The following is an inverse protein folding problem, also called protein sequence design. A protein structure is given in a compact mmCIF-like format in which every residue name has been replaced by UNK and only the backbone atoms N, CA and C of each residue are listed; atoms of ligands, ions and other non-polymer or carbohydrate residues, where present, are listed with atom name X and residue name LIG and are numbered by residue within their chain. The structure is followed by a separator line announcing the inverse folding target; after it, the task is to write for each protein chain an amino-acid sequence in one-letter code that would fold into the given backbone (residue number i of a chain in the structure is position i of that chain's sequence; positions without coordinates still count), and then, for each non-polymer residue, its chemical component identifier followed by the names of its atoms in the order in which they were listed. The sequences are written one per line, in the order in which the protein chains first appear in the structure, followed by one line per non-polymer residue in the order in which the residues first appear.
data_IF_834196534944
#
_entry.id   IF_834196534944
#
_cell.length_a   1.000
_cell.length_b   1.000
_cell.length_c   1.000
_cell.angle_alpha   90.00
_cell.angle_beta   90.00
_cell.angle_gamma   90.00
#
_symmetry.space_group_name_H-M   'P 1'
#
loop_
_entity.id
_entity.type
_entity.pdbx_description
1 polymer ?
#
# COMPACT_ATOMS: atom_id res chain seq x y z
N UNK A 1 -17.42 8.83 1.30
CA UNK A 1 -16.63 7.34 0.67
C UNK A 1 -15.10 7.57 1.78
N UNK A 2 -15.38 6.40 2.87
CA UNK A 2 -14.41 6.58 3.74
C UNK A 2 -13.23 5.59 3.03
N UNK A 3 -11.96 5.62 3.44
CA UNK A 3 -11.03 4.45 2.74
C UNK A 3 -11.08 2.92 3.10
N UNK A 4 -12.04 3.05 4.28
CA UNK A 4 -12.92 1.76 4.82
C UNK A 4 -13.54 0.84 4.01
N UNK A 5 -14.13 1.58 3.84
CA UNK A 5 -15.40 1.76 2.37
C UNK A 5 -15.17 1.30 1.45
N UNK A 6 -14.17 1.78 0.39
CA UNK A 6 -12.99 1.76 -0.70
C UNK A 6 -12.37 0.19 -0.43
N UNK A 7 -11.62 -0.23 0.66
CA UNK A 7 -11.09 -1.18 1.12
C UNK A 7 -12.31 -2.91 1.11
N UNK A 8 -13.23 -2.51 1.80
CA UNK A 8 -14.78 -3.51 1.77
C UNK A 8 -15.17 -4.10 0.50
N UNK A 9 -15.36 -2.49 -0.64
CA UNK A 9 -16.03 -2.90 -1.46
C UNK A 9 -14.39 -3.96 -2.05
N UNK A 10 -13.45 -3.57 -2.51
CA UNK A 10 -11.81 -4.16 -2.89
C UNK A 10 -12.47 -6.12 -2.55
N UNK A 11 -12.59 -6.04 -0.87
CA UNK A 11 -12.76 -7.75 -0.46
C UNK A 11 -14.03 -8.40 -1.53
N UNK A 12 -15.18 -7.80 -1.26
CA UNK A 12 -16.19 -8.22 -2.41
C UNK A 12 -15.91 -8.05 -3.43
N UNK A 13 -15.39 -7.57 -4.07
CA UNK A 13 -14.72 -7.34 -5.74
C UNK A 13 -13.77 -8.60 -6.30
N UNK A 14 -12.84 -9.04 -5.23
CA UNK A 14 -11.97 -10.10 -4.89
C UNK A 14 -12.69 -11.19 -4.97
N UNK A 15 -13.85 -11.19 -3.82
CA UNK A 15 -14.28 -12.34 -3.73
C UNK A 15 -15.55 -13.03 -4.83
N UNK A 16 -15.92 -11.98 -5.48
CA UNK A 16 -16.70 -11.83 -6.94
C UNK A 16 -16.15 -12.98 -7.81
N UNK A 17 -14.69 -12.47 -7.87
CA UNK A 17 -13.49 -12.87 -8.77
C UNK A 17 -13.03 -14.27 -8.19
N UNK A 18 -13.80 -15.02 -7.42
CA UNK A 18 -12.86 -16.32 -6.86
C UNK A 18 -11.39 -16.19 -6.79
N UNK A 19 -10.77 -14.72 -6.12
CA UNK A 19 -9.45 -14.51 -5.79
C UNK A 19 -9.56 -14.03 -4.04
N UNK A 20 -9.96 -14.28 -3.25
CA UNK A 20 -9.90 -13.69 -2.07
C UNK A 20 -8.34 -13.71 -1.36
N UNK A 21 -7.97 -12.64 -1.09
CA UNK A 21 -7.20 -11.98 -0.48
C UNK A 21 -6.52 -12.17 1.22
N UNK A 22 -7.92 -12.04 1.32
CA UNK A 22 -7.85 -12.48 2.87
C UNK A 22 -8.92 -13.53 3.59
N UNK A 23 -8.73 -14.30 4.59
CA UNK A 23 -9.23 -15.39 5.18
C UNK A 23 -10.58 -15.08 5.51
N UNK A 24 -11.87 -15.63 5.56
CA UNK A 24 -12.68 -15.06 6.82
C UNK A 24 -12.69 -14.42 7.81
N UNK A 25 -11.60 -14.99 8.49
CA UNK A 25 -11.11 -14.37 10.23
C UNK A 25 -10.95 -13.02 10.05
N UNK A 26 -9.73 -12.61 8.99
CA UNK A 26 -9.05 -11.56 8.83
C UNK A 26 -10.27 -10.30 7.90
N UNK A 27 -11.01 -10.95 7.07
CA UNK A 27 -12.17 -10.01 6.69
C UNK A 27 -13.22 -9.59 7.70
N UNK A 28 -13.50 -10.43 8.87
CA UNK A 28 -14.14 -10.06 10.21
C UNK A 28 -13.25 -9.12 10.78
N UNK A 29 -12.43 -8.88 11.38
CA UNK A 29 -11.31 -8.12 11.93
C UNK A 29 -11.15 -6.80 11.12
N UNK A 30 -10.71 -6.76 9.80
CA UNK A 30 -10.92 -5.58 9.09
C UNK A 30 -12.89 -4.83 8.98
N UNK A 31 -13.79 -5.78 8.91
CA UNK A 31 -15.08 -5.40 8.94
C UNK A 31 -15.36 -4.83 10.30
N UNK A 32 -14.67 -5.38 11.34
CA UNK A 32 -15.12 -4.66 12.79
C UNK A 32 -14.38 -3.09 13.16
N UNK A 33 -13.61 -2.84 12.19
CA UNK A 33 -12.67 -1.44 12.55
C UNK A 33 -13.07 -0.36 11.04
N UNK A 34 -13.46 -1.33 10.27
CA UNK A 34 -13.24 0.16 8.75
C UNK A 34 -13.54 1.29 8.86
N UNK A 35 -14.31 1.64 9.42
CA UNK A 35 -14.68 2.81 9.89
C UNK A 35 -13.83 3.82 10.50
N UNK A 36 -12.90 3.29 11.34
CA UNK A 36 -11.83 4.00 12.31
C UNK A 36 -10.07 3.18 11.77
N UNK A 37 -9.75 3.33 10.62
CA UNK A 37 -8.23 2.75 10.03
C UNK A 37 -7.30 3.13 11.06
N UNK A 38 -6.48 2.79 11.02
CA UNK A 38 -5.56 3.24 11.96
C UNK A 38 -5.52 2.93 13.36
N UNK A 39 -6.60 2.49 14.21
CA UNK A 39 -6.47 2.72 15.39
C UNK A 39 -6.32 1.21 15.75
N UNK A 40 -5.64 1.38 17.26
CA UNK A 40 -4.33 0.30 17.84
C UNK A 40 -4.71 -1.35 17.26
N UNK A 41 -6.06 -1.73 17.33
CA UNK A 41 -6.22 -2.79 17.07
C UNK A 41 -7.01 -3.47 15.44
N UNK A 42 -7.00 -2.23 15.10
CA UNK A 42 -7.12 -2.46 13.52
C UNK A 42 -5.99 -3.04 12.68
N UNK A 43 -5.96 -3.96 11.82
CA UNK A 43 -5.28 -4.49 10.47
C UNK A 43 -5.25 -3.39 9.84
N UNK A 44 -6.27 -2.59 9.11
CA UNK A 44 -5.95 -1.49 8.54
C UNK A 44 -5.28 -0.34 9.01
N UNK A 45 -4.03 -0.06 8.28
CA UNK A 45 -3.39 1.18 8.58
C UNK A 45 -3.63 2.56 8.34
N UNK A 46 -3.91 3.51 9.08
CA UNK A 46 -4.24 5.13 8.61
C UNK A 46 -3.85 5.29 7.28
N UNK A 47 -5.11 5.54 6.11
CA UNK A 47 -4.89 5.54 5.43
C UNK A 47 -3.88 6.57 4.97
N UNK A 48 -3.03 6.90 3.36
CA UNK A 48 -2.04 7.70 3.08
C UNK A 48 -2.60 8.35 1.84
N UNK A 49 -2.48 9.77 1.43
CA UNK A 49 -3.15 10.60 -0.07
C UNK A 49 -1.79 11.08 -0.67
N UNK A 50 -1.61 10.27 -1.25
CA UNK A 50 -0.36 11.22 -2.21
C UNK A 50 -0.53 11.24 -3.75
N UNK A 51 0.06 12.30 -4.38
CA UNK A 51 -0.11 12.61 -5.93
C UNK A 51 0.68 11.56 -6.64
N UNK A 52 0.67 9.75 -6.60
CA UNK A 52 0.86 9.11 -7.98
C UNK A 52 1.06 9.10 -9.11
N UNK A 53 0.12 9.78 -9.63
CA UNK A 53 0.13 9.48 -11.07
C UNK A 53 0.35 10.96 -11.75
N UNK A 54 0.63 12.00 -11.23
CA UNK A 54 1.51 13.25 -11.83
C UNK A 54 0.37 14.08 -11.80
N UNK A 55 -0.99 13.96 -11.71
CA UNK A 55 -1.68 14.82 -12.03
C UNK A 55 -2.68 15.68 -11.33
N UNK A 56 -1.77 15.74 -9.93
CA UNK A 56 -1.93 16.97 -9.09
C UNK A 56 -3.17 16.92 -7.91
N UNK A 57 -3.58 15.79 -8.27
CA UNK A 57 -4.85 14.94 -7.05
C UNK A 57 -3.93 13.41 -6.62
N UNK A 58 -4.25 13.73 -5.26
CA UNK A 58 -3.72 12.82 -4.31
C UNK A 58 -4.61 11.34 -4.33
N UNK A 59 -3.50 10.02 -4.77
CA UNK A 59 -4.37 8.94 -4.65
C UNK A 59 -3.83 8.76 -3.10
N UNK A 60 -5.39 7.34 -3.10
CA UNK A 60 -5.21 6.64 -1.64
C UNK A 60 -4.81 5.78 -1.78
N UNK A 61 -3.89 5.56 -0.77
CA UNK A 61 -2.75 4.07 -0.25
C UNK A 61 -3.32 3.55 1.04
N UNK A 62 -3.36 2.24 0.97
CA UNK A 62 -4.12 1.48 2.24
C UNK A 62 -3.20 -0.03 2.20
N UNK A 63 -2.96 0.25 3.80
CA UNK A 63 -2.13 -0.61 4.33
C UNK A 63 -2.52 -1.66 4.90
N UNK A 64 -3.04 -3.03 4.93
CA UNK A 64 -3.32 -4.07 5.17
C UNK A 64 -2.73 -5.42 6.23
N UNK A 65 -2.34 -4.92 7.34
CA UNK A 65 -1.70 -5.86 8.11
C UNK A 65 -2.42 -7.17 8.16
N UNK A 66 -1.86 -8.09 7.64
CA UNK A 66 -2.02 -9.71 7.58
C UNK A 66 -1.47 -10.23 8.60
N UNK A 67 -1.90 -11.35 8.74
CA UNK A 67 -0.96 -12.43 10.19
C UNK A 67 0.04 -12.16 10.43
N UNK A 68 1.13 -12.87 11.16
CA UNK A 68 1.88 -12.45 12.23
C UNK A 68 3.60 -11.79 11.88
N UNK A 69 3.64 -11.64 10.36
CA UNK A 69 5.04 -12.32 10.15
C UNK A 69 5.10 -10.84 9.24
N UNK A 70 4.43 -9.47 10.05
CA UNK A 70 4.69 -8.26 9.17
C UNK A 70 4.15 -7.90 7.54
N UNK A 71 3.28 -9.39 6.96
CA UNK A 71 2.67 -9.42 5.37
C UNK A 71 1.89 -8.36 5.37
N UNK A 72 2.07 -7.12 4.89
CA UNK A 72 1.61 -6.02 4.43
C UNK A 72 0.67 -6.41 3.09
N UNK A 73 -0.42 -6.27 2.64
CA UNK A 73 -1.60 -6.00 1.57
C UNK A 73 -1.64 -4.67 1.31
N UNK A 74 -0.66 -3.94 0.23
CA UNK A 74 -0.92 -2.50 0.12
C UNK A 74 -1.73 -2.36 -1.04
N UNK A 75 -2.70 -1.42 -1.03
CA UNK A 75 -3.63 -0.95 -2.16
C UNK A 75 -3.28 -0.20 -2.19
N UNK A 76 -3.71 0.83 -4.05
CA UNK A 76 -3.44 2.27 -4.33
C UNK A 76 -4.86 1.99 -5.16
N UNK A 77 -5.53 3.39 -4.97
CA UNK A 77 -6.78 3.92 -5.73
C UNK A 77 -6.72 5.28 -6.23
N UNK A 78 -7.20 5.49 -7.40
CA UNK A 78 -7.56 6.82 -8.04
C UNK A 78 -8.81 6.79 -8.15
N UNK A 79 -9.15 8.56 -8.15
CA UNK A 79 -10.93 8.60 -8.32
C UNK A 79 -10.62 9.18 -9.98
N UNK A 80 -11.37 8.71 -10.94
CA UNK A 80 -11.59 9.74 -11.96
C UNK A 80 -12.78 9.62 -12.58
N UNK A 81 -13.34 10.53 -12.65
CA UNK A 81 -14.78 10.85 -12.68
C UNK A 81 -15.81 10.39 -12.17
N UNK A 82 -15.45 10.48 -10.49
CA UNK A 82 -16.27 9.80 -9.89
C UNK A 82 -16.12 8.27 -9.37
N UNK A 83 -15.14 7.36 -10.19
CA UNK A 83 -15.27 6.25 -10.31
C UNK A 83 -13.77 5.68 -9.77
N UNK A 84 -13.98 5.15 -8.49
CA UNK A 84 -12.73 4.54 -7.75
C UNK A 84 -11.96 3.44 -8.52
N UNK A 85 -10.88 3.11 -8.76
CA UNK A 85 -10.48 2.17 -9.48
C UNK A 85 -9.26 1.41 -8.64
N UNK A 86 -8.89 0.30 -8.06
CA UNK A 86 -7.45 0.06 -7.91
C UNK A 86 -6.72 0.40 -8.73
N UNK A 87 -5.16 0.87 -8.36
CA UNK A 87 -4.51 1.25 -9.89
C UNK A 87 -3.23 0.32 -8.71
N UNK A 88 -2.56 -0.21 -7.68
CA UNK A 88 -1.56 -1.44 -7.41
C UNK A 88 -2.69 -2.02 -6.17
N UNK A 89 -2.31 -3.49 -6.56
CA UNK A 89 -2.21 -4.02 -5.28
C UNK A 89 -0.68 -5.17 -5.27
N UNK A 90 -0.44 -5.00 -3.90
CA UNK A 90 0.68 -5.80 -3.88
C UNK A 90 1.34 -6.77 -2.25
N UNK A 91 1.55 -7.20 -2.25
CA UNK A 91 1.84 -8.09 -1.12
C UNK A 91 3.48 -8.57 -1.07
N UNK A 92 3.49 -7.96 0.63
CA UNK A 92 5.18 -7.72 0.74
C UNK A 92 5.44 -7.82 2.12
N UNK A 93 6.70 -8.20 2.73
CA UNK A 93 6.65 -7.92 4.26
C UNK A 93 7.90 -6.56 4.82
N UNK A 94 7.22 -5.46 4.31
CA UNK A 94 8.21 -4.13 4.24
C UNK A 94 9.00 -4.02 5.52
N UNK A 95 9.70 -3.32 5.72
CA UNK A 95 10.36 -2.53 6.77
C UNK A 95 10.07 -1.28 6.70
N UNK A 96 9.70 -0.57 5.18
CA UNK A 96 9.20 0.61 5.06
C UNK A 96 8.75 0.75 3.79
N UNK A 97 7.77 1.80 3.89
CA UNK A 97 7.00 2.07 2.28
C UNK A 97 7.13 3.66 2.17
N UNK A 98 7.72 4.13 1.29
CA UNK A 98 8.00 5.84 1.07
C UNK A 98 7.48 5.90 -0.10
N UNK A 99 6.15 7.07 -0.15
CA UNK A 99 6.43 7.97 -1.26
C UNK A 99 7.44 9.11 -1.69
N UNK A 100 8.18 9.17 -3.14
CA UNK A 100 8.56 10.20 -3.69
C UNK A 100 8.57 10.07 -4.86
N UNK A 101 8.54 11.23 -5.07
CA UNK A 101 8.48 11.32 -6.84
C UNK A 101 7.18 10.76 -7.61
N UNK A 102 5.85 10.79 -7.08
CA UNK A 102 5.28 10.19 -7.51
C UNK A 102 5.33 8.17 -7.75
N UNK A 103 6.29 8.22 -7.09
CA UNK A 103 6.53 6.92 -6.46
C UNK A 103 6.70 5.87 -5.54
N UNK A 104 6.14 4.82 -5.47
CA UNK A 104 5.95 4.31 -4.14
C UNK A 104 6.97 3.41 -3.87
N UNK A 105 7.50 3.27 -3.41
CA UNK A 105 9.05 2.35 -2.96
C UNK A 105 8.71 1.37 -1.74
N UNK A 106 8.63 0.63 -1.94
CA UNK A 106 8.91 -0.95 -0.87
C UNK A 106 10.37 -0.77 -0.51
N UNK A 107 10.75 -1.08 0.80
CA UNK A 107 12.03 -1.72 1.01
C UNK A 107 11.67 -2.73 2.21
N UNK A 108 12.24 -4.14 1.55
CA UNK A 108 12.28 -5.36 2.44
C UNK A 108 13.50 -5.48 2.61
N UNK A 109 13.51 -6.53 3.92
CA UNK A 109 14.70 -7.03 4.40
C UNK A 109 15.48 -7.78 2.98
N UNK A 110 16.66 -7.83 3.02
CA UNK A 110 17.81 -8.03 2.54
C UNK A 110 18.26 -9.64 2.72
N UNK A 111 18.58 -10.45 2.37
CA UNK A 111 19.07 -12.21 3.12
C UNK A 111 20.43 -11.51 3.27
N UNK A 112 21.01 -10.96 3.26
CA UNK A 112 22.19 -10.45 4.36
C UNK A 112 21.92 -9.26 4.96
N UNK A 113 22.92 -9.76 6.43
CA UNK A 113 22.54 -8.94 7.34
C UNK A 113 23.12 -7.06 6.71
N UNK A 114 22.02 -6.15 6.77
CA UNK A 114 22.47 -4.63 6.25
C UNK A 114 22.54 -4.16 4.45
N UNK A 115 21.68 -5.47 4.62
CA UNK A 115 21.29 -5.34 3.01
C UNK A 115 19.48 -5.15 2.91
N UNK A 116 18.89 -4.63 1.85
CA UNK A 116 17.79 -4.73 1.52
C UNK A 116 17.27 -4.49 0.10
N UNK A 117 16.02 -5.17 -0.06
CA UNK A 117 15.55 -5.13 -1.79
C UNK A 117 14.77 -3.80 -1.70
N UNK A 118 14.48 -3.20 -2.63
CA UNK A 118 14.24 -2.32 -2.83
C UNK A 118 12.79 -2.40 -4.29
N UNK A 119 12.07 -2.48 -4.11
CA UNK A 119 10.85 -2.14 -5.44
C UNK A 119 10.32 -1.11 -4.96
N UNK A 120 10.04 -0.21 -6.98
CA UNK A 120 9.54 0.90 -7.04
C UNK A 120 8.48 0.80 -8.49
N UNK A 121 7.27 1.11 -7.75
CA UNK A 121 6.37 1.27 -8.51
C UNK A 121 5.82 2.48 -8.65
N UNK A 122 5.91 2.49 -10.39
CA UNK A 122 5.67 4.25 -10.88
C UNK A 122 4.36 3.78 -11.55
N UNK A 123 3.74 5.03 -12.25
CA UNK A 123 2.24 4.86 -12.76
C UNK A 123 2.42 4.81 -13.91
N UNK A 124 2.15 4.22 -14.89
CA UNK A 124 1.73 3.98 -16.15
C UNK A 124 0.73 4.43 -16.89
N UNK A 125 0.22 5.63 -17.34
CA UNK A 125 -0.72 6.23 -18.24
C UNK A 125 -1.42 5.08 -19.18
N UNK A 126 -0.10 4.36 -19.78
CA UNK A 126 -0.74 3.79 -20.69
C UNK A 126 -1.88 2.44 -20.42
N UNK A 127 -1.12 1.77 -19.27
CA UNK A 127 -1.78 0.62 -18.70
C UNK A 127 -2.92 1.40 -17.70
N UNK A 128 -3.10 2.69 -17.12
CA UNK A 128 -3.91 2.72 -16.09
C UNK A 128 -3.69 2.46 -14.54
N UNK A 129 -2.28 1.42 -14.29
CA UNK A 129 -1.58 0.99 -13.12
C UNK A 129 -0.54 1.41 -12.97
N UNK A 130 -0.33 1.36 -11.41
CA UNK A 130 0.95 1.32 -11.12
C UNK A 130 1.81 0.25 -11.81
N UNK A 131 3.36 0.41 -12.22
CA UNK A 131 4.05 -0.83 -12.57
C UNK A 131 5.66 -1.02 -12.37
N UNK A 132 5.71 -1.68 -12.05
CA UNK A 132 6.95 -2.02 -11.57
C UNK A 132 8.36 -1.71 -12.54
N UNK A 133 8.70 -0.55 -11.90
CA UNK A 133 9.84 0.05 -12.74
C UNK A 133 11.08 -0.16 -12.51
N UNK A 134 11.31 -0.15 -11.09
CA UNK A 134 12.92 -0.95 -10.73
C UNK A 134 12.96 -1.24 -9.80
N UNK A 135 13.87 -2.54 -9.94
CA UNK A 135 13.81 -3.67 -8.45
C UNK A 135 15.43 -3.50 -8.13
N UNK A 136 16.16 -3.14 -6.88
CA UNK A 136 17.33 -2.65 -6.46
C UNK A 136 17.67 -3.67 -5.47
N UNK A 137 18.75 -4.69 -5.01
CA UNK A 137 18.91 -4.72 -4.34
C UNK A 137 20.47 -4.28 -3.40
N UNK A 138 20.84 -3.47 -2.40
CA UNK A 138 22.01 -2.97 -1.84
C UNK A 138 22.00 -2.85 -0.42
N UNK A 139 23.24 -2.16 0.15
CA UNK A 139 23.22 -1.91 1.43
C UNK A 139 22.07 -1.17 1.96
N UNK A 140 21.43 -1.65 3.11
CA UNK A 140 20.78 -0.57 3.55
C UNK A 140 21.47 1.01 3.66
N UNK A 141 20.72 2.03 3.20
CA UNK A 141 21.54 3.16 3.85
C UNK A 141 20.97 3.83 5.05
N UNK A 142 21.57 4.26 5.82
CA UNK A 142 20.92 4.87 6.83
C UNK A 142 20.43 5.54 6.65
N UNK A 143 19.48 5.79 7.44
CA UNK A 143 17.65 6.73 7.73
C UNK A 143 18.31 7.64 7.65
N UNK A 144 18.24 8.55 6.65
CA UNK A 144 18.44 10.03 6.86
C UNK A 144 17.64 10.64 8.13
N UNK A 145 18.33 11.15 9.10
CA UNK A 145 17.76 12.17 9.93
C UNK A 145 17.46 13.06 9.40
N UNK A 146 15.58 13.03 9.73
CA UNK A 146 14.80 13.56 9.45
C UNK A 146 15.98 14.91 9.66
N UNK A 147 16.53 16.18 9.04
CA UNK A 147 16.45 17.54 9.69
C UNK A 147 15.55 17.90 11.03
N UNK A 148 15.91 18.28 11.88
CA UNK A 148 15.02 18.78 12.78
C UNK A 148 15.04 20.16 12.45
N UNK A 149 14.00 21.18 11.84
CA UNK A 149 14.36 22.12 11.03
C UNK A 149 14.02 23.24 12.24
N UNK A 150 14.63 24.02 12.53
CA UNK A 150 14.70 25.24 13.14
C UNK A 150 13.56 26.37 12.63
#
# INVERSE_FOLDING_TARGET
MSAGSVLLAQIDADKRRDEPVFDEGEEQEIHSCADEPGSGSCPVRAPEYHDLTGDGRDELIVGVQSGSNNLLIIYAYTLKNGVVTSILGSTSSPQSVEVADHKLIIHEPGDAPGYESRTVYAWSARHQVMTIQDVGYGRRAPASATPSGR
#
